data_IF_857815879789
#
_entry.id   IF_857815879789
#
_cell.length_a   1.000
_cell.length_b   1.000
_cell.length_c   1.000
_cell.angle_alpha   90.00
_cell.angle_beta   90.00
_cell.angle_gamma   90.00
#
_symmetry.space_group_name_H-M   'P 1'
#
loop_
_entity.id
_entity.type
_entity.pdbx_description
1 polymer ?
#
# COMPACT_ATOMS: atom_id res chain seq x y z
N UNK A 1 -17.93 42.99 -52.74
CA UNK A 1 -17.99 43.18 -51.64
C UNK A 1 -17.92 41.81 -51.06
N UNK A 2 -16.54 41.42 -50.66
CA UNK A 2 -15.77 42.23 -49.07
C UNK A 2 -15.56 41.29 -48.41
N UNK A 3 -14.80 40.32 -47.94
CA UNK A 3 -14.22 40.11 -46.50
C UNK A 3 -15.08 38.80 -45.61
N UNK A 4 -15.09 38.06 -45.27
CA UNK A 4 -13.57 37.49 -44.19
C UNK A 4 -12.92 36.54 -43.98
N UNK A 5 -11.45 36.71 -43.67
CA UNK A 5 -10.84 34.97 -43.30
C UNK A 5 -10.98 35.24 -42.14
N UNK A 6 -10.59 34.09 -41.07
CA UNK A 6 -10.32 33.93 -39.72
C UNK A 6 -9.48 32.80 -40.02
N UNK A 7 -8.47 33.75 -39.10
CA UNK A 7 -7.19 32.78 -38.89
C UNK A 7 -6.81 31.97 -37.49
N UNK A 8 -5.91 30.66 -37.74
CA UNK A 8 -5.47 30.00 -36.52
C UNK A 8 -4.61 30.71 -35.75
N UNK A 9 -4.81 30.74 -34.90
CA UNK A 9 -3.73 31.00 -33.48
C UNK A 9 -3.36 30.00 -32.23
N UNK A 10 -2.20 29.48 -32.80
CA UNK A 10 -1.40 28.68 -31.93
C UNK A 10 -0.98 29.07 -30.61
N UNK A 11 -1.04 28.63 -29.46
CA UNK A 11 -0.89 29.03 -28.31
C UNK A 11 0.65 27.56 -27.86
N UNK A 12 1.66 28.14 -27.63
CA UNK A 12 2.71 27.49 -27.01
C UNK A 12 2.64 27.52 -25.41
N UNK A 13 2.25 26.32 -25.38
CA UNK A 13 2.80 26.20 -23.90
C UNK A 13 4.58 25.89 -23.52
N UNK A 14 5.07 26.68 -22.69
CA UNK A 14 6.44 26.14 -22.35
C UNK A 14 6.07 24.80 -20.82
N UNK A 15 6.70 24.22 -21.13
CA UNK A 15 7.02 22.74 -20.29
C UNK A 15 8.52 23.04 -19.30
N UNK A 16 7.84 23.27 -18.00
CA UNK A 16 9.03 23.23 -16.73
C UNK A 16 9.32 21.39 -16.53
N UNK A 17 10.46 21.24 -17.01
CA UNK A 17 11.53 19.88 -16.69
C UNK A 17 11.45 19.74 -15.58
N UNK A 18 10.84 19.24 -14.62
CA UNK A 18 12.13 18.56 -13.29
C UNK A 18 11.97 16.89 -13.27
N UNK A 19 13.07 16.87 -13.10
CA UNK A 19 13.42 15.25 -13.24
C UNK A 19 13.56 14.89 -11.60
N UNK A 20 12.90 14.05 -11.56
CA UNK A 20 13.16 13.03 -10.19
C UNK A 20 14.26 12.12 -10.39
N UNK A 21 15.11 12.33 -9.85
CA UNK A 21 16.24 10.70 -9.85
C UNK A 21 17.33 11.26 -8.66
N UNK A 22 16.49 10.35 -7.94
CA UNK A 22 17.43 9.68 -6.34
C UNK A 22 17.13 8.52 -6.08
N UNK A 23 17.52 7.11 -6.33
CA UNK A 23 17.61 6.05 -5.64
C UNK A 23 19.50 6.18 -4.92
N UNK A 24 19.37 5.32 -3.67
CA UNK A 24 20.04 4.89 -2.89
C UNK A 24 21.68 5.57 -3.24
N UNK A 25 21.97 5.65 -1.67
CA UNK A 25 22.07 4.28 -0.44
C UNK A 25 23.07 5.70 1.04
N UNK A 26 22.27 4.35 1.94
CA UNK A 26 23.23 4.40 3.04
C UNK A 26 23.57 2.85 3.59
N UNK A 27 24.71 2.51 3.49
CA UNK A 27 24.83 1.09 4.18
C UNK A 27 25.08 1.52 5.68
N UNK A 28 24.58 -0.06 6.71
CA UNK A 28 24.76 -0.05 7.73
C UNK A 28 26.51 0.38 8.17
N UNK A 29 26.68 0.28 9.25
CA UNK A 29 27.46 0.09 10.60
C UNK A 29 26.82 0.44 12.17
N UNK A 30 27.16 -0.64 12.70
CA UNK A 30 26.77 -0.68 13.96
C UNK A 30 28.33 -1.23 14.79
N UNK A 31 28.33 -0.20 15.76
CA UNK A 31 29.57 0.21 16.80
C UNK A 31 29.34 0.79 18.31
N UNK A 32 28.93 -0.62 19.23
CA UNK A 32 29.18 -0.40 20.30
C UNK A 32 30.43 0.55 20.74
N UNK A 33 29.90 1.52 21.71
CA UNK A 33 31.58 1.64 22.44
C UNK A 33 30.61 2.56 23.84
N UNK A 34 30.80 1.35 25.38
CA UNK A 34 31.19 2.02 26.60
C UNK A 34 31.89 3.20 26.37
N UNK A 35 32.63 3.18 26.79
CA UNK A 35 33.30 4.16 27.91
C UNK A 35 32.93 4.46 29.21
N UNK A 36 34.10 4.69 30.44
CA UNK A 36 33.46 4.66 31.78
C UNK A 36 34.67 5.18 32.08
N UNK A 37 35.65 6.04 33.18
CA UNK A 37 36.53 6.21 33.55
C UNK A 37 36.57 7.24 34.63
N UNK A 38 36.30 6.79 35.76
CA UNK A 38 36.54 7.80 36.93
C UNK A 38 37.78 8.83 37.20
N UNK A 39 37.05 9.80 38.32
CA UNK A 39 37.79 10.57 38.84
C UNK A 39 39.16 12.01 38.45
N UNK A 40 39.12 12.71 39.22
CA UNK A 40 39.78 13.60 40.13
C UNK A 40 38.77 14.57 40.84
N UNK A 41 39.75 14.47 42.59
CA UNK A 41 39.41 15.61 43.56
C UNK A 41 40.48 16.80 43.63
N UNK A 42 39.83 17.94 44.17
CA UNK A 42 40.78 18.26 45.02
C UNK A 42 39.52 20.01 45.66
N UNK A 43 39.88 19.76 46.99
CA UNK A 43 38.67 21.06 47.78
C UNK A 43 39.23 22.54 47.14
N UNK A 44 38.10 23.42 47.56
CA UNK A 44 38.80 24.22 48.94
C UNK A 44 36.79 24.65 49.16
N UNK A 45 37.21 25.37 50.66
CA UNK A 45 36.35 25.53 51.64
C UNK A 45 36.32 27.24 51.29
N UNK A 46 35.41 27.41 51.44
CA UNK A 46 34.69 29.15 51.74
C UNK A 46 33.63 29.23 52.46
N UNK A 47 33.27 29.68 54.50
CA UNK A 47 32.45 29.39 54.91
C UNK A 47 32.15 31.17 54.47
N UNK A 48 31.02 31.56 54.35
CA UNK A 48 30.80 32.32 54.40
C UNK A 48 29.04 32.42 55.01
N UNK A 49 28.60 33.23 55.66
CA UNK A 49 27.27 33.19 56.81
C UNK A 49 26.29 34.29 55.69
N UNK A 50 24.63 33.86 56.36
CA UNK A 50 23.28 34.22 55.72
C UNK A 50 23.18 35.26 55.44
N UNK A 51 22.35 35.66 54.36
CA UNK A 51 21.16 36.64 54.42
C UNK A 51 21.20 37.68 53.15
N UNK A 52 19.95 37.11 52.23
CA UNK A 52 18.81 37.66 51.78
C UNK A 52 18.30 37.46 50.71
N UNK A 53 16.94 37.16 50.85
CA UNK A 53 15.98 37.49 50.03
C UNK A 53 16.42 37.39 48.14
N UNK A 54 16.09 36.46 47.49
CA UNK A 54 15.91 36.86 45.94
C UNK A 54 15.21 35.58 45.99
N UNK A 55 14.27 35.76 44.61
CA UNK A 55 13.12 35.14 44.35
C UNK A 55 13.12 33.32 43.86
N UNK A 56 12.31 32.80 43.92
CA UNK A 56 12.40 31.35 43.67
C UNK A 56 12.48 31.65 41.83
N UNK A 57 13.00 30.85 41.70
CA UNK A 57 13.50 30.41 40.02
C UNK A 57 14.36 28.86 39.77
N UNK A 58 12.99 28.47 40.23
CA UNK A 58 13.28 26.35 39.65
C UNK A 58 13.21 26.91 38.32
N UNK A 59 14.64 26.61 37.61
CA UNK A 59 14.09 26.51 35.97
C UNK A 59 13.85 25.29 35.71
N UNK A 60 12.62 25.17 35.84
CA UNK A 60 12.22 24.24 34.50
C UNK A 60 12.40 24.17 33.15
N UNK A 61 13.37 23.56 33.20
CA UNK A 61 14.45 23.00 31.73
C UNK A 61 12.78 22.37 30.89
N UNK A 62 12.49 23.63 30.66
CA UNK A 62 10.95 22.92 29.48
C UNK A 62 11.91 22.66 28.59
N UNK A 63 12.37 21.27 28.17
CA UNK A 63 12.48 20.70 27.20
C UNK A 63 11.73 21.24 26.22
N UNK A 64 11.52 22.50 25.06
CA UNK A 64 11.15 22.73 24.31
C UNK A 64 11.23 21.55 23.02
N UNK A 65 10.31 21.04 22.82
CA UNK A 65 10.06 19.39 21.61
C UNK A 65 9.91 20.76 20.37
N UNK A 66 11.37 21.08 19.94
CA UNK A 66 11.31 22.07 18.89
C UNK A 66 11.69 21.13 17.61
N UNK A 67 10.44 20.96 16.82
CA UNK A 67 10.29 20.78 15.19
C UNK A 67 12.10 21.15 14.89
N UNK A 68 12.78 19.78 14.26
CA UNK A 68 14.05 20.20 13.56
C UNK A 68 14.13 20.65 12.23
N UNK A 69 14.90 21.23 11.72
CA UNK A 69 14.97 21.53 10.27
C UNK A 69 14.30 20.54 9.48
N UNK A 70 14.65 19.14 9.62
CA UNK A 70 14.33 18.21 8.77
C UNK A 70 12.79 17.89 8.82
N UNK A 71 12.27 18.38 9.71
CA UNK A 71 10.88 17.83 10.09
C UNK A 71 9.95 19.17 9.61
N UNK A 72 10.54 20.19 9.46
CA UNK A 72 9.99 21.20 8.38
C UNK A 72 10.04 20.94 6.91
N UNK A 73 10.98 20.55 6.71
CA UNK A 73 11.40 20.24 5.16
C UNK A 73 10.86 19.07 5.06
N UNK A 74 9.97 17.93 5.46
CA UNK A 74 9.56 17.20 5.82
C UNK A 74 7.96 17.59 5.16
N UNK A 75 8.07 18.20 6.28
CA UNK A 75 6.72 18.87 6.35
C UNK A 75 6.10 19.62 5.22
N UNK A 76 6.72 20.42 4.41
CA UNK A 76 6.88 21.31 3.18
C UNK A 76 6.10 20.01 2.03
N UNK A 77 7.09 19.12 1.83
CA UNK A 77 7.27 18.15 0.75
C UNK A 77 6.08 17.77 0.72
N UNK A 78 5.89 17.06 2.15
CA UNK A 78 4.50 16.24 2.32
C UNK A 78 3.23 17.26 1.57
N UNK A 79 3.26 18.17 1.90
CA UNK A 79 1.67 19.48 1.75
C UNK A 79 2.07 19.07 0.07
N UNK A 80 3.07 19.18 -0.91
CA UNK A 80 3.14 19.09 -2.20
C UNK A 80 2.93 18.13 -2.72
N UNK A 81 3.60 16.65 -1.95
CA UNK A 81 3.37 15.15 -2.14
C UNK A 81 1.41 14.95 -1.89
N UNK A 82 0.52 15.15 -0.57
CA UNK A 82 -0.66 14.72 -0.08
C UNK A 82 -1.15 15.63 -1.97
N UNK A 83 -1.07 16.82 -2.09
CA UNK A 83 -2.18 17.60 -3.53
C UNK A 83 -1.48 16.89 -4.63
N UNK A 84 -0.35 16.42 -4.30
CA UNK A 84 -0.26 15.90 -6.20
C UNK A 84 -0.94 14.45 -5.86
N UNK A 85 -0.76 13.52 -5.17
CA UNK A 85 -1.20 12.37 -4.79
C UNK A 85 -2.79 12.58 -5.26
N UNK A 86 -3.61 12.99 -4.32
CA UNK A 86 -4.87 13.60 -4.32
C UNK A 86 -5.47 13.60 -5.99
N UNK A 87 -4.89 14.61 -6.99
CA UNK A 87 -4.81 15.03 -8.21
C UNK A 87 -4.58 13.83 -9.19
N UNK A 88 -3.51 13.10 -8.35
CA UNK A 88 -3.68 11.55 -9.57
C UNK A 88 -4.45 10.76 -9.04
N UNK A 89 -5.09 10.68 -8.28
CA UNK A 89 -5.73 9.77 -7.66
C UNK A 89 -7.33 9.46 -8.60
N UNK A 90 -7.17 8.01 -9.45
CA UNK A 90 -8.17 7.95 -10.44
C UNK A 90 -9.64 7.82 -10.16
N UNK A 91 -10.05 7.90 -9.17
CA UNK A 91 -11.39 7.61 -8.76
C UNK A 91 -11.63 8.54 -7.17
N UNK A 92 -12.57 9.44 -6.78
CA UNK A 92 -12.50 9.38 -4.97
C UNK A 92 -13.04 7.92 -4.46
N UNK A 93 -14.32 7.52 -5.54
CA UNK A 93 -15.10 6.34 -4.87
C UNK A 93 -14.63 5.26 -5.09
N UNK A 94 -14.83 4.57 -3.96
CA UNK A 94 -14.06 2.84 -4.39
C UNK A 94 -15.26 2.43 -5.21
N UNK A 95 -14.30 1.52 -6.51
CA UNK A 95 -15.16 0.49 -7.27
C UNK A 95 -15.96 -0.08 -6.64
N UNK A 96 -17.01 -0.99 -7.14
CA UNK A 96 -18.21 -1.82 -6.44
C UNK A 96 -17.69 -3.33 -6.80
N UNK A 97 -18.17 -4.30 -5.79
CA UNK A 97 -17.53 -5.30 -6.44
C UNK A 97 -19.15 -5.90 -6.23
N UNK A 98 -19.47 -6.78 -7.56
CA UNK A 98 -20.56 -6.77 -7.72
C UNK A 98 -21.13 -8.48 -6.74
N UNK A 99 -22.59 -8.53 -6.28
CA UNK A 99 -22.90 -9.65 -5.14
C UNK A 99 -22.05 -9.82 -4.42
N UNK A 100 -20.90 -8.56 -4.05
CA UNK A 100 -20.31 -8.74 -2.40
C UNK A 100 -20.66 -7.98 -1.65
N UNK A 101 -21.28 -7.93 -0.32
CA UNK A 101 -20.65 -6.97 0.76
C UNK A 101 -19.29 -6.56 1.28
N UNK A 102 -19.09 -5.25 1.30
CA UNK A 102 -17.47 -4.82 1.16
C UNK A 102 -17.40 -4.32 2.73
N UNK A 103 -16.35 -5.19 3.69
CA UNK A 103 -16.16 -4.60 5.03
C UNK A 103 -14.68 -4.17 4.84
N UNK A 104 -14.19 -3.08 5.41
CA UNK A 104 -13.18 -2.31 5.37
C UNK A 104 -12.76 -2.39 6.78
N UNK A 105 -11.02 -2.82 6.78
CA UNK A 105 -10.72 -2.79 8.28
C UNK A 105 -9.25 -2.57 8.34
N UNK A 106 -8.63 -1.16 8.03
CA UNK A 106 -7.30 -0.76 8.14
C UNK A 106 -7.12 -1.02 6.78
N UNK A 107 -5.88 -2.09 6.07
CA UNK A 107 -5.63 -2.60 5.63
C UNK A 107 -6.23 -3.43 4.79
N UNK A 108 -6.63 -4.59 6.03
CA UNK A 108 -7.91 -5.68 5.78
C UNK A 108 -8.54 -5.35 5.18
N UNK A 109 -9.37 -6.18 3.63
CA UNK A 109 -10.31 -6.29 3.01
C UNK A 109 -11.16 -7.31 3.15
N UNK A 110 -12.71 -7.47 3.55
CA UNK A 110 -13.15 -8.48 3.56
C UNK A 110 -14.23 -8.80 2.82
N UNK A 111 -14.79 -9.33 2.00
CA UNK A 111 -15.94 -9.60 1.06
C UNK A 111 -16.60 -10.55 1.24
N UNK A 112 -18.16 -10.84 1.49
CA UNK A 112 -19.17 -11.76 2.18
C UNK A 112 -20.23 -11.64 0.51
N UNK A 113 -20.17 -13.01 0.80
CA UNK A 113 -21.73 -13.34 -0.12
C UNK A 113 -22.30 -14.22 0.35
N UNK A 114 -23.55 -14.79 0.26
CA UNK A 114 -24.56 -15.81 0.32
C UNK A 114 -24.79 -16.72 -1.00
N UNK A 115 -25.06 -17.46 -1.40
CA UNK A 115 -24.76 -18.58 -2.12
C UNK A 115 -25.33 -19.88 -2.43
N UNK A 116 -26.85 -20.07 -2.57
CA UNK A 116 -27.36 -21.37 -1.87
C UNK A 116 -27.34 -21.78 -0.54
N UNK A 117 -26.76 -20.90 0.42
CA UNK A 117 -27.52 -21.43 2.21
C UNK A 117 -25.78 -21.34 2.14
N UNK A 118 -24.62 -21.61 1.19
CA UNK A 118 -23.59 -21.50 1.30
C UNK A 118 -22.87 -19.82 1.54
N UNK A 119 -21.70 -19.85 2.44
CA UNK A 119 -21.42 -18.80 2.92
C UNK A 119 -20.06 -18.09 2.44
N UNK A 120 -19.45 -17.48 1.26
CA UNK A 120 -18.56 -17.37 0.51
C UNK A 120 -17.90 -15.84 1.51
N UNK A 121 -16.75 -16.12 1.68
CA UNK A 121 -15.88 -15.35 1.96
C UNK A 121 -14.63 -15.08 1.47
N UNK A 122 -14.39 -13.53 1.27
CA UNK A 122 -13.03 -13.22 0.59
C UNK A 122 -12.48 -12.82 1.08
N UNK A 123 -11.05 -12.76 1.86
CA UNK A 123 -10.20 -11.74 2.38
C UNK A 123 -8.74 -11.70 1.81
N UNK A 124 -8.43 -10.67 2.18
CA UNK A 124 -6.93 -9.81 1.33
C UNK A 124 -6.47 -8.89 2.25
N UNK A 125 -5.49 -8.80 2.21
CA UNK A 125 -4.56 -7.35 2.85
C UNK A 125 -3.80 -6.93 1.77
N UNK A 126 -4.22 -5.19 1.90
CA UNK A 126 -3.51 -4.59 0.44
C UNK A 126 -1.87 -4.18 0.81
N UNK A 127 -1.71 -4.32 1.95
CA UNK A 127 -0.06 -4.09 2.10
C UNK A 127 0.95 -4.75 1.21
N UNK A 128 1.98 -4.13 0.79
CA UNK A 128 2.71 -4.79 -0.04
C UNK A 128 2.60 -5.27 -1.12
N UNK A 129 1.39 -4.55 -1.58
CA UNK A 129 0.50 -5.70 -2.87
C UNK A 129 0.81 -4.94 -4.00
N UNK A 130 1.27 -3.46 -4.43
CA UNK A 130 1.80 -3.47 -5.60
C UNK A 130 3.06 -3.38 -5.61
N UNK A 131 2.88 -4.44 -7.19
CA UNK A 131 4.81 -4.80 -7.80
C UNK A 131 5.17 -2.85 -7.91
N UNK A 132 6.56 -3.05 -7.76
CA UNK A 132 7.40 -2.44 -8.34
C UNK A 132 8.09 -2.00 -9.57
N UNK A 133 8.00 -3.57 -10.10
CA UNK A 133 8.67 -4.03 -11.04
C UNK A 133 8.23 -3.60 -12.36
N UNK A 134 7.20 -3.06 -12.33
CA UNK A 134 6.46 -2.06 -13.89
C UNK A 134 6.83 -0.62 -12.95
N UNK A 135 7.79 -0.60 -12.24
CA UNK A 135 8.04 0.81 -12.07
C UNK A 135 9.76 0.90 -13.17
N UNK A 136 10.11 -0.02 -13.14
CA UNK A 136 11.62 -0.29 -13.98
C UNK A 136 11.74 0.02 -15.26
N UNK A 137 10.08 -0.61 -16.33
CA UNK A 137 10.88 -0.09 -17.56
C UNK A 137 11.03 1.06 -18.09
N UNK A 138 10.69 1.93 -17.41
CA UNK A 138 11.78 3.39 -17.67
C UNK A 138 12.85 3.60 -17.71
N UNK A 139 12.94 2.79 -19.43
CA UNK A 139 14.55 3.21 -20.28
C UNK A 139 14.37 4.56 -20.96
N UNK A 140 15.26 5.70 -19.96
CA UNK A 140 15.26 6.86 -19.82
C UNK A 140 15.71 7.46 -21.31
N UNK A 141 15.45 6.80 -22.67
CA UNK A 141 16.17 7.04 -24.11
C UNK A 141 15.12 6.58 -25.07
N UNK A 142 13.84 6.98 -24.76
CA UNK A 142 12.74 7.09 -26.13
C UNK A 142 12.22 8.62 -26.20
N UNK A 143 12.09 9.14 -26.88
CA UNK A 143 11.42 10.78 -27.28
C UNK A 143 9.39 10.37 -27.01
N UNK A 144 9.06 9.14 -26.96
CA UNK A 144 7.74 8.80 -26.36
C UNK A 144 7.97 7.78 -25.33
N UNK A 145 8.17 8.26 -24.27
CA UNK A 145 7.97 7.69 -22.83
C UNK A 145 6.42 6.99 -22.77
N UNK A 146 6.62 5.46 -22.62
CA UNK A 146 5.03 5.02 -22.20
C UNK A 146 4.50 5.71 -21.49
N UNK A 147 3.24 6.28 -20.66
CA UNK A 147 2.72 6.21 -19.84
C UNK A 147 3.09 5.65 -18.40
N UNK A 148 3.56 6.00 -17.91
CA UNK A 148 3.80 5.14 -16.69
C UNK A 148 2.71 4.19 -16.64
N UNK A 149 3.01 2.89 -16.56
CA UNK A 149 2.64 1.95 -16.29
C UNK A 149 1.74 2.17 -14.88
N UNK A 150 0.21 1.68 -15.14
CA UNK A 150 -0.18 2.40 -14.00
C UNK A 150 -0.08 1.45 -12.85
N UNK A 151 0.16 1.49 -11.78
CA UNK A 151 0.50 1.13 -10.47
C UNK A 151 -0.60 0.10 -10.14
N UNK A 152 -0.48 -0.83 -10.16
CA UNK A 152 -1.72 -1.88 -9.87
C UNK A 152 -1.16 -3.06 -8.17
N UNK A 153 -2.13 -2.66 -7.79
CA UNK A 153 -2.58 -3.50 -6.16
C UNK A 153 -2.76 -5.02 -6.43
N UNK A 154 -2.04 -6.04 -6.35
CA UNK A 154 -2.51 -7.07 -6.60
C UNK A 154 -1.90 -8.17 -5.26
N UNK A 155 -3.19 -8.14 -4.54
CA UNK A 155 -2.74 -8.63 -3.10
C UNK A 155 -3.01 -10.20 -3.40
N UNK A 156 -2.73 -11.46 -2.29
CA UNK A 156 -3.07 -12.25 -2.47
C UNK A 156 -4.21 -12.74 -1.86
N UNK A 157 -5.23 -13.33 -2.16
CA UNK A 157 -6.48 -13.02 -1.15
C UNK A 157 -6.97 -14.69 -1.10
N UNK A 158 -7.89 -14.87 -0.03
CA UNK A 158 -8.16 -16.66 0.41
C UNK A 158 -9.49 -16.48 0.06
N UNK A 159 -10.58 -17.59 -0.25
CA UNK A 159 -11.87 -17.52 -0.23
C UNK A 159 -11.93 -19.37 0.65
N UNK A 160 -12.69 -18.64 1.18
CA UNK A 160 -13.68 -19.69 2.32
C UNK A 160 -14.83 -19.59 1.80
N UNK A 161 -14.94 -20.82 1.32
CA UNK A 161 -16.68 -21.51 1.55
C UNK A 161 -16.75 -22.47 2.66
N UNK A 162 -18.07 -21.65 3.13
CA UNK A 162 -18.85 -22.40 4.32
C UNK A 162 -19.93 -23.37 4.12
N UNK A 163 -20.57 -24.65 4.43
CA UNK A 163 -21.63 -24.88 3.94
C UNK A 163 -21.43 -26.04 4.95
N UNK A 164 -22.34 -26.16 5.85
CA UNK A 164 -22.80 -27.13 7.00
C UNK A 164 -22.04 -27.40 8.22
N UNK A 165 -21.14 -26.47 8.52
CA UNK A 165 -20.07 -26.38 9.82
C UNK A 165 -18.92 -26.60 8.85
N UNK A 166 -18.81 -27.25 7.77
CA UNK A 166 -17.44 -27.14 7.03
C UNK A 166 -16.55 -25.89 6.00
N UNK A 167 -15.88 -26.19 6.12
CA UNK A 167 -14.98 -24.50 5.37
C UNK A 167 -14.34 -25.00 4.47
N UNK A 168 -14.06 -25.08 2.99
CA UNK A 168 -13.66 -25.19 2.34
C UNK A 168 -12.64 -23.76 1.97
N UNK A 169 -11.22 -24.26 1.91
CA UNK A 169 -10.21 -22.93 1.86
C UNK A 169 -9.88 -22.69 0.43
N UNK A 170 -9.43 -21.77 0.06
CA UNK A 170 -8.43 -21.50 -0.93
C UNK A 170 -7.62 -20.19 -0.71
N UNK A 171 -6.13 -20.41 -1.11
CA UNK A 171 -5.45 -19.31 -1.35
C UNK A 171 -5.09 -19.29 -2.80
N UNK A 172 -5.20 -17.63 -2.82
CA UNK A 172 -5.18 -17.67 -4.89
C UNK A 172 -4.09 -16.31 -4.73
N UNK A 173 -3.59 -16.90 -5.73
CA UNK A 173 -2.59 -15.77 -6.30
C UNK A 173 -3.01 -14.84 -7.77
N UNK A 174 -2.80 -13.83 -7.95
CA UNK A 174 -2.71 -13.21 -9.58
C UNK A 174 -1.91 -13.71 -10.56
N UNK A 175 -2.27 -14.44 -11.56
CA UNK A 175 -1.05 -14.38 -12.59
C UNK A 175 -0.36 -13.32 -12.86
N UNK A 176 1.17 -13.46 -13.13
CA UNK A 176 1.54 -12.55 -14.44
C UNK A 176 1.24 -12.40 -15.18
N UNK A 177 1.32 -11.17 -16.15
CA UNK A 177 0.87 -11.15 -17.80
C UNK A 177 -0.56 -11.14 -17.91
N UNK A 178 -1.86 -11.11 -16.80
CA UNK A 178 -3.08 -11.25 -17.03
C UNK A 178 -3.92 -10.59 -17.74
N UNK A 179 -3.04 -9.14 -18.30
CA UNK A 179 -3.57 -8.04 -18.93
C UNK A 179 -3.53 -8.24 -20.58
N UNK A 180 -4.83 -8.45 -20.99
CA UNK A 180 -5.22 -8.43 -22.80
C UNK A 180 -4.53 -7.59 -23.69
N UNK A 181 -2.94 -7.13 -23.12
CA UNK A 181 -2.31 -6.16 -24.06
C UNK A 181 -2.13 -7.10 -25.47
N UNK A 182 -2.92 -7.03 -26.25
CA UNK A 182 -2.79 -6.69 -27.72
C UNK A 182 -1.93 -8.26 -28.40
N UNK A 183 -2.31 -9.21 -27.79
CA UNK A 183 -2.20 -10.18 -28.87
C UNK A 183 -1.66 -11.68 -27.97
N UNK A 184 -2.95 -12.27 -28.00
CA UNK A 184 -3.22 -13.75 -28.34
C UNK A 184 -4.73 -13.61 -26.97
N UNK A 185 -5.71 -14.31 -27.83
CA UNK A 185 -7.02 -15.20 -27.04
C UNK A 185 -6.49 -16.48 -26.05
N UNK A 186 -5.68 -16.22 -25.17
CA UNK A 186 -5.62 -16.94 -24.11
C UNK A 186 -6.40 -16.79 -22.76
N UNK A 187 -7.57 -17.21 -22.95
CA UNK A 187 -7.84 -17.37 -21.66
C UNK A 187 -7.72 -17.64 -20.48
N UNK A 188 -6.58 -17.01 -20.29
CA UNK A 188 -5.83 -17.16 -18.83
C UNK A 188 -6.26 -16.62 -17.83
N UNK A 189 -6.82 -17.39 -16.78
CA UNK A 189 -7.37 -16.91 -15.68
C UNK A 189 -6.52 -15.58 -14.79
N UNK A 190 -7.84 -14.68 -14.77
CA UNK A 190 -6.65 -13.38 -13.76
C UNK A 190 -6.29 -13.85 -12.72
N UNK A 191 -6.38 -15.07 -11.69
CA UNK A 191 -5.46 -15.72 -10.80
C UNK A 191 -5.53 -17.10 -11.05
N UNK A 192 -5.04 -17.99 -9.85
CA UNK A 192 -5.16 -19.48 -9.66
C UNK A 192 -4.83 -19.30 -8.52
N UNK A 193 -5.44 -21.03 -7.70
CA UNK A 193 -5.30 -21.70 -6.78
C UNK A 193 -3.65 -21.91 -6.50
N UNK A 194 -3.13 -21.25 -5.27
CA UNK A 194 -1.91 -21.36 -4.91
C UNK A 194 -2.03 -22.40 -3.82
N UNK A 195 -2.54 -22.96 -2.65
CA UNK A 195 -3.25 -23.70 -1.99
C UNK A 195 -4.74 -24.37 -1.89
N UNK A 196 -5.20 -25.55 -1.59
CA UNK A 196 -6.44 -25.58 -0.55
C UNK A 196 -6.98 -26.37 0.13
N UNK A 197 -7.41 -26.47 0.94
CA UNK A 197 -7.42 -27.12 1.97
C UNK A 197 -9.48 -27.28 2.80
N UNK A 198 -9.64 -28.08 3.32
CA UNK A 198 -10.70 -28.54 4.01
C UNK A 198 -10.94 -28.77 5.55
N UNK A 199 -11.65 -28.35 6.17
CA UNK A 199 -11.65 -28.68 7.51
C UNK A 199 -12.57 -27.87 8.19
N UNK A 200 -13.11 -27.84 9.79
CA UNK A 200 -14.33 -28.10 10.66
C UNK A 200 -13.91 -26.93 11.31
N UNK A 201 -14.89 -25.57 11.65
CA UNK A 201 -14.32 -24.89 13.45
C UNK A 201 -13.60 -23.95 12.34
N UNK A 202 -12.33 -23.70 13.67
CA UNK A 202 -11.56 -22.34 12.95
C UNK A 202 -10.13 -23.02 12.73
N UNK A 203 -9.58 -22.12 11.58
CA UNK A 203 -8.32 -22.34 11.25
C UNK A 203 -7.29 -22.84 12.34
N UNK A 204 -6.52 -23.72 11.66
CA UNK A 204 -5.22 -23.47 12.85
C UNK A 204 -4.39 -24.36 11.92
N UNK A 205 -2.78 -23.88 12.44
CA UNK A 205 -2.08 -24.68 11.81
C UNK A 205 -1.44 -26.29 11.59
N UNK A 206 -2.23 -27.29 12.27
CA UNK A 206 -2.40 -28.39 12.25
C UNK A 206 -3.63 -29.10 10.46
N UNK A 207 -4.15 -27.83 10.15
CA UNK A 207 -5.26 -28.16 8.67
C UNK A 207 -4.09 -28.47 7.94
N UNK A 208 -4.46 -29.50 7.45
CA UNK A 208 -3.93 -30.18 5.75
C UNK A 208 -4.35 -29.62 4.67
N UNK A 209 -3.40 -29.00 4.00
CA UNK A 209 -3.01 -28.16 2.91
C UNK A 209 -2.36 -28.54 2.04
N UNK A 210 -3.02 -28.60 1.02
CA UNK A 210 -2.11 -29.23 -0.49
C UNK A 210 -1.76 -27.64 -1.31
N UNK A 211 -0.70 -28.34 -2.15
CA UNK A 211 -0.09 -27.27 -3.36
C UNK A 211 -0.88 -27.23 -4.19
N UNK A 212 -1.27 -26.06 -5.21
CA UNK A 212 -1.87 -26.40 -6.17
C UNK A 212 -1.05 -26.97 -7.34
N UNK A 213 0.03 -26.64 -7.32
CA UNK A 213 1.83 -26.93 -7.99
C UNK A 213 1.57 -28.74 -8.27
N UNK A 214 1.43 -29.41 -7.07
CA UNK A 214 0.72 -30.62 -7.11
C UNK A 214 -0.98 -31.57 -7.50
N UNK A 215 -1.39 -30.06 -7.67
CA UNK A 215 -2.45 -30.95 -8.06
C UNK A 215 -2.83 -31.36 -9.01
N UNK A 216 -3.78 -32.52 -9.18
CA UNK A 216 -4.50 -33.27 -10.54
C UNK A 216 -5.15 -32.07 -11.52
N UNK A 217 -4.62 -32.17 -12.55
CA UNK A 217 -5.02 -30.51 -13.62
C UNK A 217 -6.59 -31.11 -13.80
N UNK A 218 -7.56 -31.86 -13.59
CA UNK A 218 -8.85 -32.12 -13.77
C UNK A 218 -9.78 -31.31 -12.35
N UNK A 219 -8.92 -32.01 -11.11
CA UNK A 219 -9.66 -31.78 -10.18
C UNK A 219 -9.34 -30.10 -10.23
N UNK A 220 -7.97 -29.45 -10.59
CA UNK A 220 -8.03 -27.80 -10.53
C UNK A 220 -8.92 -27.14 -11.41
N UNK A 221 -9.45 -27.78 -12.75
CA UNK A 221 -10.18 -27.40 -13.22
C UNK A 221 -11.87 -27.26 -12.57
N UNK A 222 -11.87 -28.49 -12.17
CA UNK A 222 -13.60 -28.28 -10.89
C UNK A 222 -13.76 -27.83 -9.92
N UNK A 223 -11.93 -27.42 -9.45
CA UNK A 223 -12.29 -26.45 -8.35
C UNK A 223 -12.62 -24.84 -8.61
N UNK A 224 -12.11 -24.87 -10.21
CA UNK A 224 -12.23 -23.24 -10.46
C UNK A 224 -13.10 -23.21 -11.13
N UNK A 225 -14.55 -23.99 -11.53
CA UNK A 225 -15.54 -23.98 -11.75
C UNK A 225 -16.33 -24.13 -10.77
N UNK A 226 -16.35 -24.26 -9.77
CA UNK A 226 -16.98 -24.26 -8.02
C UNK A 226 -16.89 -22.96 -7.74
N UNK A 227 -15.45 -22.44 -7.76
CA UNK A 227 -15.05 -20.40 -7.65
C UNK A 227 -16.03 -19.80 -8.58
N UNK A 228 -16.12 -20.19 -10.03
CA UNK A 228 -16.68 -19.02 -10.82
C UNK A 228 -18.49 -19.21 -10.78
N UNK A 229 -18.87 -20.68 -10.15
CA UNK A 229 -20.59 -20.56 -9.97
C UNK A 229 -20.93 -19.98 -8.87
N UNK A 230 -19.73 -19.75 -7.58
CA UNK A 230 -19.80 -18.90 -6.69
C UNK A 230 -19.51 -17.73 -6.65
N UNK A 231 -19.29 -17.17 -7.52
CA UNK A 231 -18.84 -15.44 -8.09
C UNK A 231 -17.68 -15.31 -7.90
N UNK A 232 -16.62 -15.96 -7.99
CA UNK A 232 -15.26 -16.13 -7.80
C UNK A 232 -14.40 -16.15 -9.44
N UNK A 233 -14.92 -15.50 -10.37
CA UNK A 233 -14.96 -15.52 -11.64
C UNK A 233 -13.47 -14.48 -12.00
N UNK A 234 -12.89 -15.03 -13.14
CA UNK A 234 -12.11 -14.09 -13.79
C UNK A 234 -12.28 -12.60 -14.21
N UNK A 235 -13.47 -12.45 -13.89
CA UNK A 235 -13.76 -10.66 -13.93
C UNK A 235 -14.00 -10.30 -12.42
N UNK A 236 -14.33 -10.84 -11.89
CA UNK A 236 -14.04 -10.89 -9.68
C UNK A 236 -12.33 -10.74 -9.84
N UNK A 237 -11.91 -10.96 -10.05
CA UNK A 237 -10.34 -11.24 -10.26
C UNK A 237 -9.98 -9.53 -10.58
N UNK A 238 -10.53 -9.04 -11.72
CA UNK A 238 -10.17 -7.52 -12.77
C UNK A 238 -10.80 -6.67 -11.87
N UNK A 239 -12.31 -7.10 -11.16
CA UNK A 239 -12.59 -6.41 -10.00
C UNK A 239 -12.00 -5.62 -9.25
N UNK A 240 -11.13 -6.94 -8.77
CA UNK A 240 -10.57 -6.70 -7.31
C UNK A 240 -9.34 -6.09 -7.23
N UNK A 241 -8.67 -6.16 -8.19
CA UNK A 241 -7.82 -5.86 -9.01
C UNK A 241 -7.58 -3.98 -8.74
N UNK A 242 -8.92 -3.41 -9.65
CA UNK A 242 -9.47 -2.01 -9.70
C UNK A 242 -9.54 -1.54 -8.06
N UNK A 243 -10.29 -2.45 -7.66
CA UNK A 243 -10.88 -2.08 -5.93
C UNK A 243 -9.59 -2.06 -5.60
N UNK A 244 -8.61 -2.64 -5.18
CA UNK A 244 -7.26 -2.59 -4.37
C UNK A 244 -6.24 -1.48 -4.86
N UNK A 245 -6.80 -0.85 -6.08
CA UNK A 245 -5.52 -0.35 -6.50
C UNK A 245 -6.00 0.89 -6.18
N UNK A 246 -7.29 1.56 -5.86
CA UNK A 246 -7.85 2.70 -5.67
C UNK A 246 -7.61 2.45 -3.99
N UNK A 247 -8.61 1.48 -3.03
CA UNK A 247 -7.96 1.67 -2.08
C UNK A 247 -6.80 1.74 -1.38
N UNK A 248 -5.76 0.82 -1.98
CA UNK A 248 -4.53 0.80 -1.46
C UNK A 248 -4.12 2.26 -1.74
N UNK A 249 -4.51 3.05 -2.75
CA UNK A 249 -4.09 4.74 -3.04
C UNK A 249 -4.66 5.44 -1.82
N UNK A 250 -5.68 5.25 -1.81
CA UNK A 250 -6.44 5.78 -0.80
C UNK A 250 -5.88 5.73 0.50
N UNK A 251 -4.93 4.73 1.38
CA UNK A 251 -4.72 4.32 2.67
C UNK A 251 -3.36 5.16 2.34
N UNK A 252 -2.25 4.79 1.08
CA UNK A 252 -1.08 5.80 1.05
C UNK A 252 -1.09 7.35 1.29
N UNK A 253 -2.69 8.02 0.81
CA UNK A 253 -2.24 9.58 1.01
C UNK A 253 -2.75 9.53 2.43
N UNK A 254 -4.00 8.25 2.85
CA UNK A 254 -4.04 8.67 4.79
C UNK A 254 -2.46 8.31 5.72
N UNK A 255 -1.65 7.23 4.75
CA UNK A 255 -0.66 7.67 5.63
C UNK A 255 0.15 8.84 5.21
N UNK A 256 0.59 9.36 4.34
CA UNK A 256 0.72 10.84 4.16
C UNK A 256 0.16 12.03 5.31
N UNK A 257 -0.88 12.04 5.03
CA UNK A 257 -1.11 12.94 5.99
C UNK A 257 -1.30 12.40 7.46
N UNK A 258 -1.02 11.38 8.01
CA UNK A 258 -0.41 11.13 9.48
C UNK A 258 1.11 11.34 9.60
N UNK A 259 1.65 11.12 8.57
CA UNK A 259 2.96 11.49 8.90
C UNK A 259 3.33 13.09 8.55
N UNK A 260 2.45 13.58 7.88
CA UNK A 260 2.46 15.28 8.05
C UNK A 260 2.21 15.60 9.28
N UNK A 261 0.93 15.24 9.96
CA UNK A 261 0.71 15.33 10.97
C UNK A 261 1.43 14.87 12.57
N UNK A 262 1.99 14.28 12.54
CA UNK A 262 3.23 13.49 13.28
C UNK A 262 4.49 14.48 13.41
N UNK A 263 5.16 15.08 12.00
CA UNK A 263 6.13 15.91 12.11
C UNK A 263 5.59 17.03 12.55
N UNK A 264 4.58 17.67 12.62
CA UNK A 264 4.39 19.13 12.46
C UNK A 264 3.58 18.81 13.86
N UNK A 265 3.83 18.40 14.72
CA UNK A 265 3.32 18.25 15.81
C UNK A 265 4.83 18.70 16.97
N UNK A 266 4.27 19.84 17.56
CA UNK A 266 5.35 20.67 18.31
C UNK A 266 4.97 20.01 20.14
#
# INVERSE_FOLDING_TARGET
MAANVIGTVSRAFTKSTVSNAVVRALKHSNGYRSMSSTALSRTLACRHTARSSGLLRTATCSYSQTSTKGDQELADFLVEEIEAEKKARKSAQLPKIEGFDVKLEGSEVTLTRTFNQETVTVRLNVNHSVDAEDADEFSANQDNAPEPGEMKSKPNFTVEIERDGKKLFFSCTFNEGGEPEGQSENYADSFGVAEFAIYEGEWTDEVYTVSGDIMDGYLYVLLMNMLEERGISSEFGYNLVNFCTVYEHSLYIGLLEKLKAFVSKK
#
